data_IF_785919002758
#
_entry.id   IF_785919002758
#
_cell.length_a   1.000
_cell.length_b   1.000
_cell.length_c   1.000
_cell.angle_alpha   90.00
_cell.angle_beta   90.00
_cell.angle_gamma   90.00
#
_symmetry.space_group_name_H-M   'P 1'
#
loop_
_entity.id
_entity.type
_entity.pdbx_description
1 polymer ?
#
# COMPACT_ATOMS: atom_id res chain seq x y z
N UNK A 1 -29.05 2.68 -11.52
CA UNK A 1 -27.93 2.71 -12.20
C UNK A 1 -27.02 2.94 -11.70
N UNK A 2 -26.27 2.78 -10.28
CA UNK A 2 -24.86 3.19 -9.59
C UNK A 2 -23.69 2.88 -10.65
N UNK A 3 -23.33 4.10 -10.98
CA UNK A 3 -22.10 4.19 -11.79
C UNK A 3 -20.82 3.11 -11.38
N UNK A 4 -20.22 2.39 -12.06
CA UNK A 4 -19.45 1.11 -11.62
C UNK A 4 -18.29 1.42 -11.44
N UNK A 5 -17.74 3.22 -11.58
CA UNK A 5 -16.61 3.98 -10.90
C UNK A 5 -16.92 4.59 -9.93
N UNK A 6 -17.92 4.81 -9.72
CA UNK A 6 -18.38 5.44 -8.34
C UNK A 6 -18.33 4.04 -6.94
N UNK A 7 -18.72 3.10 -7.63
CA UNK A 7 -18.92 2.06 -6.51
C UNK A 7 -17.57 1.21 -6.32
N UNK A 8 -15.92 1.45 -7.34
CA UNK A 8 -14.77 0.82 -7.42
C UNK A 8 -14.18 2.16 -6.49
N UNK A 9 -14.09 3.43 -6.32
CA UNK A 9 -13.60 4.35 -5.91
C UNK A 9 -14.17 4.56 -4.23
N UNK A 10 -15.28 4.42 -4.14
CA UNK A 10 -15.86 3.95 -2.55
C UNK A 10 -15.68 2.49 -1.90
N UNK A 11 -14.98 1.87 -2.80
CA UNK A 11 -14.56 0.44 -2.24
C UNK A 11 -13.31 0.51 -1.63
N UNK A 12 -12.63 1.26 -2.86
CA UNK A 12 -10.75 1.95 -2.59
C UNK A 12 -11.23 2.13 -1.13
N UNK A 13 -11.66 3.32 -1.06
CA UNK A 13 -11.42 4.49 -0.25
C UNK A 13 -11.62 3.40 1.51
N UNK A 14 -12.91 3.15 1.25
CA UNK A 14 -13.79 2.68 2.14
C UNK A 14 -12.54 1.17 3.03
N UNK A 15 -11.74 0.40 1.78
CA UNK A 15 -10.68 0.18 2.46
C UNK A 15 -9.60 0.26 3.23
N UNK A 16 -9.31 1.58 1.93
CA UNK A 16 -8.08 2.59 2.53
C UNK A 16 -8.38 3.01 4.13
N UNK A 17 -9.15 3.21 4.95
CA UNK A 17 -9.84 3.69 5.76
C UNK A 17 -9.60 2.48 6.30
N UNK A 18 -10.52 1.50 6.25
CA UNK A 18 -10.11 0.42 7.36
C UNK A 18 -8.71 -0.26 7.24
N UNK A 19 -7.78 -0.05 6.55
CA UNK A 19 -6.52 -0.82 6.89
C UNK A 19 -5.69 0.54 7.26
N UNK A 20 -6.15 1.90 7.60
CA UNK A 20 -5.53 2.57 8.33
C UNK A 20 -6.12 2.26 9.73
N UNK A 21 -7.30 2.40 10.22
CA UNK A 21 -7.66 1.47 11.33
C UNK A 21 -6.71 0.18 11.85
N UNK A 22 -6.85 -0.72 10.83
CA UNK A 22 -6.09 -2.14 11.15
C UNK A 22 -4.68 -1.92 11.30
N UNK A 23 -3.88 -1.45 10.20
CA UNK A 23 -2.38 -1.64 10.24
C UNK A 23 -1.65 -0.60 10.92
N UNK A 24 -2.72 0.64 11.11
CA UNK A 24 -2.25 1.42 12.09
C UNK A 24 -2.29 1.99 13.50
N UNK A 25 -3.17 2.53 13.65
CA UNK A 25 -3.71 3.20 14.59
C UNK A 25 -3.93 1.27 15.92
N UNK A 26 -4.75 0.12 15.38
CA UNK A 26 -4.64 -0.70 16.03
C UNK A 26 -2.93 -1.32 16.50
N UNK A 27 -2.12 -1.29 15.43
CA UNK A 27 -0.38 -1.65 15.40
C UNK A 27 -0.22 -0.23 17.08
N UNK A 28 -0.49 0.76 16.61
CA UNK A 28 -0.08 1.88 17.76
C UNK A 28 -0.40 1.40 19.13
N UNK A 29 -1.94 0.95 19.45
CA UNK A 29 -2.33 0.35 20.16
C UNK A 29 -1.86 -0.95 20.84
N UNK A 30 -1.71 -1.69 19.78
CA UNK A 30 -0.99 -2.90 20.01
C UNK A 30 0.44 -3.12 21.26
N UNK A 31 1.57 -1.79 20.25
CA UNK A 31 2.65 -1.41 20.83
C UNK A 31 2.21 -0.80 22.62
N UNK A 32 1.25 -0.03 22.51
CA UNK A 32 0.72 0.29 24.12
C UNK A 32 0.57 -0.42 25.22
N UNK A 33 -0.49 -1.44 24.38
CA UNK A 33 -0.54 -2.44 25.23
C UNK A 33 0.28 -3.39 25.85
N UNK A 34 1.57 -3.48 25.22
CA UNK A 34 3.28 -4.01 25.05
C UNK A 34 4.31 -3.65 25.95
N UNK A 35 3.74 -2.11 26.21
CA UNK A 35 4.55 -1.49 26.85
C UNK A 35 5.87 -0.92 26.15
N UNK A 36 5.53 -0.51 24.77
CA UNK A 36 6.59 -0.67 23.85
C UNK A 36 6.63 0.71 23.50
N UNK A 37 7.36 1.70 22.67
CA UNK A 37 7.22 2.58 22.01
C UNK A 37 6.89 2.48 20.34
N UNK A 38 5.81 3.05 19.93
CA UNK A 38 5.76 3.02 18.70
C UNK A 38 7.13 3.65 17.83
N UNK A 39 7.31 2.87 16.57
CA UNK A 39 8.46 3.26 15.88
C UNK A 39 8.03 4.55 14.73
N UNK A 40 7.86 5.75 15.65
CA UNK A 40 7.58 6.58 14.56
C UNK A 40 8.64 6.94 13.47
N UNK A 41 7.90 7.55 12.22
CA UNK A 41 8.93 7.75 11.33
C UNK A 41 9.53 8.99 11.49
N UNK A 42 11.12 8.91 10.86
CA UNK A 42 10.98 10.53 10.86
C UNK A 42 10.85 11.18 9.11
N UNK A 43 10.93 12.38 9.35
CA UNK A 43 11.11 13.08 7.74
C UNK A 43 12.27 12.51 6.97
N UNK A 44 12.98 12.84 7.41
CA UNK A 44 13.92 12.10 6.12
C UNK A 44 13.87 10.32 5.86
N UNK A 45 13.11 9.62 6.33
CA UNK A 45 12.49 8.04 6.15
C UNK A 45 11.48 8.06 5.13
N UNK A 46 10.75 9.28 4.67
CA UNK A 46 9.56 9.41 3.88
C UNK A 46 10.41 9.97 2.29
N UNK A 47 11.77 10.17 2.21
CA UNK A 47 12.65 10.74 1.11
C UNK A 47 12.71 9.46 0.13
N UNK A 48 12.13 9.80 -1.22
CA UNK A 48 12.31 8.55 -2.12
C UNK A 48 13.92 8.12 -1.89
N UNK A 49 14.00 6.59 -2.32
CA UNK A 49 15.08 6.43 -2.53
C UNK A 49 16.14 5.60 -1.69
N UNK A 50 15.75 5.98 -0.14
CA UNK A 50 16.62 6.01 1.09
C UNK A 50 16.76 4.49 1.49
N UNK A 51 17.63 4.09 1.81
CA UNK A 51 17.74 2.77 2.19
C UNK A 51 17.24 2.67 4.20
N UNK A 52 15.95 2.04 4.25
CA UNK A 52 15.84 2.07 5.59
C UNK A 52 16.34 0.91 6.35
N UNK A 53 16.73 1.06 7.82
CA UNK A 53 17.30 -0.03 8.78
C UNK A 53 16.03 -1.28 8.80
N UNK A 54 16.46 -2.29 7.91
CA UNK A 54 15.41 -3.53 8.31
C UNK A 54 15.52 -4.14 9.89
N UNK A 55 14.15 -3.33 10.50
CA UNK A 55 13.65 -4.10 11.76
C UNK A 55 12.50 -4.23 11.43
N UNK A 56 12.04 -5.51 11.76
CA UNK A 56 10.73 -5.72 12.02
C UNK A 56 10.15 -5.72 13.29
N UNK A 57 9.24 -4.74 13.12
CA UNK A 57 8.22 -4.71 14.59
C UNK A 57 7.05 -5.43 14.46
N UNK A 58 7.09 -6.66 15.71
CA UNK A 58 6.10 -7.60 15.75
C UNK A 58 4.47 -7.12 16.44
N UNK A 59 4.72 -6.10 17.11
CA UNK A 59 3.17 -5.32 17.25
C UNK A 59 2.86 -4.74 16.27
N UNK A 60 3.30 -4.65 14.98
CA UNK A 60 2.90 -3.79 13.89
C UNK A 60 2.21 -4.76 13.00
N UNK A 61 0.96 -4.51 12.17
CA UNK A 61 0.27 -5.44 11.63
C UNK A 61 0.75 -5.23 9.93
N UNK A 62 0.55 -6.20 8.99
CA UNK A 62 0.80 -6.19 7.80
C UNK A 62 -0.10 -6.66 7.07
N UNK A 63 -0.02 -5.85 5.73
CA UNK A 63 -0.99 -6.22 4.68
C UNK A 63 -0.86 -6.43 3.64
N UNK A 64 -1.30 -7.05 2.75
CA UNK A 64 -0.86 -7.14 1.24
C UNK A 64 -2.60 -7.24 0.12
N UNK A 65 -3.50 -6.51 -0.03
CA UNK A 65 -3.99 -6.52 -1.05
C UNK A 65 -4.52 -6.49 -2.12
N UNK A 66 -4.59 -7.08 -3.07
CA UNK A 66 -5.10 -6.67 -4.54
C UNK A 66 -6.37 -6.22 -4.88
N UNK A 67 -6.73 -5.23 -5.26
CA UNK A 67 -8.16 -5.00 -5.36
C UNK A 67 -8.54 -4.28 -7.33
N UNK A 68 -8.85 -5.25 -8.02
CA UNK A 68 -8.85 -5.17 -9.27
C UNK A 68 -10.74 -5.56 -9.86
N UNK A 69 -11.24 -4.05 -10.33
CA UNK A 69 -12.47 -3.45 -10.91
C UNK A 69 -12.64 -4.38 -12.36
N UNK A 70 -13.04 -5.97 -11.69
CA UNK A 70 -13.48 -6.25 -13.12
C UNK A 70 -12.66 -7.73 -12.82
N UNK A 71 -12.74 -9.10 -13.64
CA UNK A 71 -11.53 -10.58 -13.44
C UNK A 71 -10.45 -9.84 -13.88
N UNK A 72 -9.20 -11.02 -13.12
CA UNK A 72 -8.17 -10.73 -13.38
C UNK A 72 -7.70 -11.03 -14.97
N UNK A 73 -7.36 -10.78 -15.94
CA UNK A 73 -6.58 -11.25 -17.23
C UNK A 73 -5.80 -12.12 -16.86
N UNK A 74 -6.22 -13.28 -17.92
CA UNK A 74 -5.62 -14.92 -18.07
C UNK A 74 -4.09 -14.75 -18.18
N UNK A 75 -3.52 -14.01 -18.98
CA UNK A 75 -2.14 -13.48 -18.85
C UNK A 75 -1.39 -13.61 -17.39
N UNK A 76 -1.92 -12.61 -16.40
CA UNK A 76 -1.34 -12.11 -14.96
C UNK A 76 -1.58 -13.61 -14.28
N UNK A 77 -2.67 -14.67 -14.38
CA UNK A 77 -2.51 -15.62 -13.68
C UNK A 77 -1.01 -16.75 -13.36
N UNK A 78 -0.33 -16.59 -14.50
CA UNK A 78 1.21 -16.97 -14.15
C UNK A 78 1.88 -16.16 -13.26
N UNK A 79 1.82 -14.95 -13.04
CA UNK A 79 2.19 -14.03 -11.86
C UNK A 79 1.82 -13.93 -10.93
N UNK A 80 0.42 -13.76 -11.06
CA UNK A 80 -0.50 -13.63 -9.73
C UNK A 80 -1.50 -14.73 -9.56
N UNK A 81 -0.70 -15.91 -8.93
CA UNK A 81 -1.56 -17.16 -8.47
C UNK A 81 -2.79 -17.04 -7.26
N UNK A 82 -3.96 -17.70 -7.85
CA UNK A 82 -4.71 -17.34 -7.20
C UNK A 82 -5.20 -19.26 -7.81
N UNK A 83 -6.37 -19.92 -6.95
CA UNK A 83 -6.78 -21.39 -7.68
C UNK A 83 -7.91 -21.55 -6.59
N UNK A 84 -8.71 -22.49 -7.63
CA UNK A 84 -10.17 -22.55 -6.68
C UNK A 84 -9.51 -23.16 -4.97
N UNK A 85 -8.93 -23.61 -4.98
CA UNK A 85 -8.35 -24.15 -3.15
C UNK A 85 -7.85 -23.02 -2.39
N UNK A 86 -8.43 -21.53 -3.07
CA UNK A 86 -8.04 -20.37 -2.29
C UNK A 86 -9.21 -19.89 -2.22
N UNK A 87 -10.12 -19.84 -3.19
CA UNK A 87 -11.33 -19.45 -3.11
C UNK A 87 -11.87 -18.95 -1.96
N UNK A 88 -12.54 -17.96 -1.51
CA UNK A 88 -12.85 -17.56 -0.04
C UNK A 88 -14.24 -18.45 -0.27
N UNK A 89 -14.48 -19.33 -0.01
CA UNK A 89 -15.64 -20.18 1.08
C UNK A 89 -14.86 -20.95 2.24
N UNK A 90 -16.03 -21.28 2.91
CA UNK A 90 -16.40 -21.79 4.36
C UNK A 90 -15.12 -23.00 4.27
N UNK A 91 -15.31 -24.23 3.50
CA UNK A 91 -14.31 -25.52 3.16
C UNK A 91 -13.01 -24.67 2.77
N UNK A 92 -12.81 -23.96 2.10
CA UNK A 92 -11.28 -23.40 1.71
C UNK A 92 -10.72 -22.87 3.17
N UNK A 93 -11.40 -21.86 3.65
CA UNK A 93 -10.95 -21.54 5.14
C UNK A 93 -10.54 -22.08 5.80
N UNK A 94 -11.25 -23.23 5.92
CA UNK A 94 -11.33 -24.51 6.93
C UNK A 94 -9.90 -24.82 6.82
N UNK A 95 -9.75 -25.19 5.87
CA UNK A 95 -7.99 -25.85 5.57
C UNK A 95 -7.14 -24.63 5.60
N UNK A 96 -7.58 -23.79 4.98
CA UNK A 96 -6.72 -22.75 5.09
C UNK A 96 -5.61 -22.36 6.17
N UNK A 97 -6.99 -21.64 7.13
CA UNK A 97 -6.97 -20.90 8.02
C UNK A 97 -8.11 -21.63 9.10
N UNK A 98 -7.75 -22.89 9.70
CA UNK A 98 -8.63 -23.22 11.00
C UNK A 98 -8.96 -22.11 11.43
N UNK A 99 -8.59 -21.55 12.52
CA UNK A 99 -8.13 -20.83 13.58
C UNK A 99 -9.11 -19.64 13.32
N UNK A 100 -8.99 -19.10 11.89
CA UNK A 100 -9.97 -18.03 11.63
C UNK A 100 -11.10 -18.78 11.57
N UNK A 101 -11.71 -20.03 10.58
CA UNK A 101 -12.92 -20.40 10.41
C UNK A 101 -13.73 -21.22 11.93
N UNK A 102 -12.94 -21.49 12.71
CA UNK A 102 -13.35 -21.98 13.53
C UNK A 102 -14.39 -20.99 15.15
N UNK A 103 -13.70 -19.82 15.04
CA UNK A 103 -14.21 -19.04 15.63
C UNK A 103 -15.02 -17.83 15.08
N UNK A 104 -15.53 -17.67 13.59
CA UNK A 104 -16.08 -16.86 12.72
C UNK A 104 -17.80 -17.51 12.78
N UNK A 105 -18.19 -16.10 12.80
CA UNK A 105 -19.54 -15.92 12.41
C UNK A 105 -19.61 -16.21 10.82
N UNK A 106 -20.16 -16.11 9.76
CA UNK A 106 -19.94 -16.57 8.39
C UNK A 106 -20.92 -15.35 8.25
N UNK A 107 -19.92 -14.09 6.91
CA UNK A 107 -20.53 -12.72 6.96
C UNK A 107 -21.59 -12.93 5.59
N UNK A 108 -22.54 -12.08 6.20
CA UNK A 108 -23.55 -12.60 4.89
C UNK A 108 -23.35 -11.74 4.02
N UNK A 109 -22.16 -11.76 3.39
CA UNK A 109 -21.28 -11.97 2.03
C UNK A 109 -19.82 -11.10 2.73
N UNK A 110 -19.54 -10.66 0.86
CA UNK A 110 -17.57 -10.55 1.19
C UNK A 110 -17.47 -9.18 0.47
N UNK A 111 -18.59 -8.42 0.04
CA UNK A 111 -17.92 -7.08 0.38
C UNK A 111 -17.83 -6.12 1.27
N UNK A 112 -17.27 -4.90 1.32
CA UNK A 112 -16.87 -4.16 2.39
C UNK A 112 -18.18 -3.56 3.35
N UNK A 113 -19.37 -3.88 2.82
CA UNK A 113 -20.64 -3.65 2.95
C UNK A 113 -21.06 -4.46 3.84
N UNK A 114 -20.68 -5.73 4.06
CA UNK A 114 -21.68 -6.75 4.47
C UNK A 114 -21.49 -6.77 5.97
N UNK A 115 -22.44 -7.33 6.63
CA UNK A 115 -22.36 -7.36 7.99
C UNK A 115 -20.95 -8.56 8.32
N UNK A 116 -20.37 -8.23 9.42
CA UNK A 116 -19.34 -9.02 9.99
C UNK A 116 -18.42 -8.79 9.09
N UNK A 117 -18.09 -8.44 7.64
CA UNK A 117 -17.01 -9.21 6.57
C UNK A 117 -15.51 -7.99 6.91
N UNK A 118 -15.85 -6.65 7.70
CA UNK A 118 -14.43 -6.27 8.13
C UNK A 118 -14.26 -6.86 9.60
N UNK A 119 -14.58 -7.83 9.91
CA UNK A 119 -13.99 -8.49 11.19
C UNK A 119 -13.65 -9.23 10.56
N UNK A 120 -13.89 -10.38 9.89
CA UNK A 120 -13.34 -11.42 8.71
C UNK A 120 -11.79 -10.89 8.03
N UNK A 121 -12.27 -9.93 7.35
CA UNK A 121 -10.83 -9.20 6.92
C UNK A 121 -9.80 -8.65 7.67
N UNK A 122 -10.36 -8.61 9.14
CA UNK A 122 -9.20 -7.63 9.98
C UNK A 122 -8.61 -8.94 10.61
N UNK A 123 -9.74 -10.46 10.73
CA UNK A 123 -8.55 -11.59 11.00
C UNK A 123 -7.75 -12.34 9.98
N UNK A 124 -7.89 -12.07 8.67
CA UNK A 124 -7.44 -12.50 7.39
C UNK A 124 -6.37 -11.48 7.11
N UNK A 125 -5.85 -10.46 7.69
CA UNK A 125 -4.74 -9.67 7.50
C UNK A 125 -3.60 -10.51 8.03
N UNK A 126 -3.64 -11.26 9.31
CA UNK A 126 -2.47 -11.88 10.19
C UNK A 126 -1.76 -13.04 8.92
N UNK A 127 -2.72 -13.26 8.20
CA UNK A 127 -1.91 -14.44 7.28
C UNK A 127 -1.21 -13.88 6.37
N UNK A 128 0.26 -14.48 5.62
CA UNK A 128 1.39 -13.93 4.96
C UNK A 128 1.07 -13.80 3.65
N UNK A 129 -0.33 -14.00 2.75
CA UNK A 129 -0.47 -14.07 1.73
C UNK A 129 -1.13 -13.10 1.26
N UNK A 130 -1.30 -12.50 -0.11
CA UNK A 130 -2.23 -11.80 -0.39
C UNK A 130 -3.43 -12.21 -0.38
N UNK A 131 -3.99 -10.79 -0.46
CA UNK A 131 -5.83 -11.32 -0.36
C UNK A 131 -5.99 -10.98 -1.56
N UNK A 132 -7.56 -11.48 -2.57
CA UNK A 132 -7.75 -10.42 -3.56
C UNK A 132 -9.32 -10.54 -3.52
N UNK A 133 -9.59 -8.93 -3.93
CA UNK A 133 -10.86 -8.51 -4.06
C UNK A 133 -11.16 -8.06 -5.26
N UNK A 134 -12.26 -8.95 -5.85
CA UNK A 134 -12.38 -8.37 -7.56
C UNK A 134 -13.97 -8.21 -7.78
N UNK A 135 -14.16 -7.70 -8.53
CA UNK A 135 -15.61 -7.25 -9.20
C UNK A 135 -15.76 -8.88 -10.29
N UNK A 136 -16.57 -10.07 -9.76
CA UNK A 136 -17.01 -10.97 -10.37
C UNK A 136 -17.85 -10.93 -11.53
N UNK A 137 -18.78 -10.18 -11.78
CA UNK A 137 -19.39 -9.66 -12.83
C UNK A 137 -19.89 -8.16 -12.97
N UNK A 138 -20.50 -7.75 -14.17
CA UNK A 138 -21.21 -6.04 -13.99
C UNK A 138 -21.81 -5.98 -13.41
N UNK A 139 -22.01 -4.61 -12.45
CA UNK A 139 -22.87 -4.50 -11.57
C UNK A 139 -23.22 -5.48 -10.53
N UNK A 140 -21.91 -5.96 -10.13
CA UNK A 140 -22.18 -6.80 -8.61
C UNK A 140 -20.67 -6.22 -7.98
N UNK A 141 -20.77 -5.87 -6.39
CA UNK A 141 -19.98 -5.27 -5.78
C UNK A 141 -18.78 -6.09 -5.91
N UNK A 142 -17.70 -5.17 -5.65
CA UNK A 142 -16.13 -5.67 -5.36
C UNK A 142 -16.37 -6.59 -4.03
N UNK A 143 -15.32 -7.75 -4.19
CA UNK A 143 -15.77 -8.83 -2.69
C UNK A 143 -14.60 -9.69 -2.56
N UNK A 144 -14.33 -10.22 -1.73
CA UNK A 144 -12.99 -10.78 -0.99
C UNK A 144 -13.21 -12.12 -2.08
N UNK A 145 -12.42 -12.35 -3.39
CA UNK A 145 -12.21 -13.69 -3.94
C UNK A 145 -11.41 -14.61 -3.61
N UNK A 146 -10.02 -14.80 -3.11
CA UNK A 146 -9.45 -15.33 -2.60
C UNK A 146 -8.43 -14.81 -1.72
N UNK A 147 -8.24 -15.56 -0.92
CA UNK A 147 -7.37 -15.53 0.47
C UNK A 147 -5.78 -16.01 0.87
N UNK A 148 -5.42 -16.39 -0.20
CA UNK A 148 -4.09 -17.35 -0.50
C UNK A 148 -3.42 -16.91 -1.94
N UNK A 149 -3.48 -15.61 -2.16
CA UNK A 149 -2.62 -15.50 -3.30
C UNK A 149 -1.60 -14.73 -3.65
N UNK A 150 -0.53 -15.44 -3.82
CA UNK A 150 1.07 -15.55 -4.13
C UNK A 150 1.27 -14.29 -5.92
N UNK A 151 2.12 -12.99 -5.70
CA UNK A 151 2.93 -12.71 -6.59
C UNK A 151 4.40 -13.25 -7.27
N UNK A 152 4.36 -13.99 -7.66
CA UNK A 152 5.95 -14.67 -8.14
C UNK A 152 6.09 -14.03 -10.02
N UNK A 153 6.99 -13.05 -10.04
CA UNK A 153 7.90 -13.05 -10.71
C UNK A 153 9.90 -12.74 -10.49
N UNK A 154 10.04 -13.09 -11.56
CA UNK A 154 11.90 -13.07 -11.46
C UNK A 154 11.76 -11.28 -11.05
N UNK A 155 12.61 -10.72 -9.87
CA UNK A 155 12.98 -9.03 -9.71
C UNK A 155 13.55 -8.98 -10.62
N UNK A 156 15.04 -9.54 -11.39
CA UNK A 156 15.50 -8.89 -12.67
C UNK A 156 14.47 -8.99 -13.65
N UNK A 157 13.48 -9.72 -13.99
CA UNK A 157 13.08 -9.42 -15.07
C UNK A 157 11.65 -8.06 -15.23
N UNK A 158 11.52 -7.76 -13.85
CA UNK A 158 10.46 -6.75 -13.39
C UNK A 158 11.11 -5.16 -13.46
N UNK A 159 12.32 -5.04 -13.35
CA UNK A 159 13.31 -4.32 -13.20
C UNK A 159 13.82 -3.77 -14.55
N UNK A 160 14.12 -5.20 -15.11
CA UNK A 160 14.71 -4.88 -16.56
C UNK A 160 13.41 -4.62 -17.18
N UNK A 161 12.33 -4.70 -17.27
CA UNK A 161 11.05 -4.32 -18.14
C UNK A 161 11.05 -2.72 -17.78
N UNK A 162 10.68 -2.36 -16.57
CA UNK A 162 10.63 -0.91 -15.82
C UNK A 162 11.73 -0.16 -16.72
N UNK A 163 12.99 -0.77 -16.78
CA UNK A 163 14.22 0.23 -17.16
C UNK A 163 14.50 0.80 -18.76
N UNK A 164 13.58 -0.58 -19.16
CA UNK A 164 13.63 -0.61 -20.85
C UNK A 164 12.82 -0.02 -20.93
N UNK A 165 11.46 0.59 -20.54
CA UNK A 165 10.20 1.13 -20.98
C UNK A 165 9.83 2.79 -20.28
N UNK A 166 11.33 3.05 -19.82
CA UNK A 166 11.80 3.99 -19.18
C UNK A 166 12.66 4.53 -20.05
N UNK A 167 13.74 4.04 -20.65
CA UNK A 167 14.73 3.88 -21.61
C UNK A 167 15.93 3.85 -21.13
N UNK A 168 16.21 3.51 -20.09
CA UNK A 168 17.49 3.35 -19.35
C UNK A 168 18.57 2.33 -19.94
N UNK A 169 17.85 1.28 -20.42
CA UNK A 169 18.69 -0.07 -21.19
C UNK A 169 17.81 -0.54 -22.70
N UNK A 170 17.92 -1.05 -23.25
CA UNK A 170 17.72 -1.58 -24.44
C UNK A 170 17.17 -2.87 -24.80
N UNK A 171 17.93 -3.57 -23.82
CA UNK A 171 17.38 -5.09 -23.61
C UNK A 171 17.87 -6.12 -22.62
N UNK A 172 18.83 -5.94 -21.81
CA UNK A 172 19.21 -6.82 -20.73
C UNK A 172 19.33 -6.00 -19.79
N UNK A 173 19.35 -6.71 -18.23
CA UNK A 173 19.44 -5.53 -17.43
C UNK A 173 21.09 -5.32 -16.83
N UNK A 174 22.04 -6.18 -17.19
CA UNK A 174 23.11 -6.18 -17.11
C UNK A 174 24.56 -5.48 -18.25
N UNK A 175 23.34 -4.99 -18.91
CA UNK A 175 24.29 -4.33 -20.27
C UNK A 175 25.46 -3.28 -20.45
N UNK A 176 25.02 -2.51 -19.10
CA UNK A 176 26.38 -1.62 -18.91
C UNK A 176 26.32 -2.59 -17.02
N UNK A 177 26.47 -3.52 -17.08
CA UNK A 177 27.22 -3.52 -15.71
C UNK A 177 26.65 -3.91 -14.47
N UNK A 178 27.27 -4.71 -13.29
CA UNK A 178 26.47 -5.22 -12.30
C UNK A 178 26.25 -4.03 -11.48
N UNK A 179 26.86 -2.89 -11.34
CA UNK A 179 26.51 -1.68 -10.72
C UNK A 179 25.50 -0.76 -11.10
N UNK A 180 25.12 -1.19 -12.67
CA UNK A 180 24.01 -0.15 -13.41
C UNK A 180 22.75 -0.96 -12.88
N UNK A 181 22.86 -2.36 -12.60
CA UNK A 181 21.94 -3.16 -12.34
C UNK A 181 21.05 -3.21 -11.30
N UNK A 182 21.65 -3.20 -10.31
CA UNK A 182 21.75 -2.84 -8.65
C UNK A 182 21.29 -1.58 -8.47
N UNK A 183 21.64 -0.70 -9.31
CA UNK A 183 21.00 1.01 -9.07
C UNK A 183 19.51 1.19 -9.91
N UNK A 184 19.55 0.57 -11.13
CA UNK A 184 18.24 0.25 -11.45
C UNK A 184 17.34 -0.82 -10.33
N UNK A 185 17.49 -1.68 -9.54
CA UNK A 185 17.06 -2.22 -9.04
C UNK A 185 16.48 -1.12 -7.98
N UNK A 186 17.00 -0.42 -6.92
CA UNK A 186 17.12 0.33 -6.18
C UNK A 186 16.01 1.01 -6.68
N UNK A 187 15.97 1.46 -7.92
CA UNK A 187 14.99 2.34 -8.59
C UNK A 187 13.65 1.89 -8.92
N UNK A 188 14.14 0.86 -9.18
CA UNK A 188 12.40 -0.02 -9.37
C UNK A 188 11.84 0.18 -8.16
N UNK A 189 12.32 0.05 -6.43
CA UNK A 189 11.81 -0.13 -4.94
C UNK A 189 11.23 1.55 -5.13
N UNK A 190 12.06 2.71 -5.73
CA UNK A 190 11.57 3.88 -5.43
C UNK A 190 10.44 3.90 -6.10
N UNK A 191 10.51 3.80 -7.14
CA UNK A 191 9.21 4.06 -8.14
C UNK A 191 8.12 3.51 -7.71
N UNK A 192 8.08 2.52 -6.76
CA UNK A 192 6.57 1.79 -6.18
C UNK A 192 6.60 2.38 -4.80
N UNK A 193 7.57 3.54 -4.30
CA UNK A 193 7.28 4.09 -2.87
C UNK A 193 8.01 3.53 -1.86
N UNK A 194 9.11 2.02 -2.34
CA UNK A 194 9.34 1.53 -1.46
C UNK A 194 10.82 1.93 -0.91
N UNK A 195 11.52 1.36 -0.13
CA UNK A 195 12.77 1.49 0.08
C UNK A 195 14.24 0.86 -0.74
N UNK A 196 15.01 1.34 -1.04
CA UNK A 196 16.00 0.80 -1.47
C UNK A 196 16.11 -0.84 -1.72
N UNK A 197 16.16 -1.55 -0.14
CA UNK A 197 16.69 -2.41 -0.30
C UNK A 197 15.17 -3.39 0.34
N UNK A 198 14.08 -3.08 -0.45
CA UNK A 198 13.02 -3.40 0.02
C UNK A 198 13.11 -5.53 -0.52
N UNK A 199 12.08 -6.48 0.41
CA UNK A 199 11.72 -7.54 -0.20
C UNK A 199 10.73 -8.03 0.20
N UNK A 200 10.10 -9.31 0.28
CA UNK A 200 8.81 -9.68 0.75
C UNK A 200 7.91 -8.69 0.15
N UNK A 201 6.80 -8.55 1.23
CA UNK A 201 5.67 -7.92 0.72
C UNK A 201 5.68 -6.64 0.10
N UNK A 202 6.64 -6.21 0.12
CA UNK A 202 6.88 -4.59 -0.63
C UNK A 202 7.20 -5.08 -2.17
N UNK A 203 7.95 -6.35 -2.42
CA UNK A 203 8.48 -6.66 -3.57
C UNK A 203 6.93 -7.59 -3.88
N UNK A 204 6.47 -8.04 -3.94
CA UNK A 204 5.13 -8.53 -4.26
C UNK A 204 4.55 -7.48 -4.84
N UNK A 205 4.20 -6.38 -3.89
CA UNK A 205 3.51 -5.05 -3.86
C UNK A 205 3.82 -4.24 -5.36
N UNK A 206 4.90 -4.54 -5.52
CA UNK A 206 5.82 -3.36 -6.42
C UNK A 206 5.41 -4.26 -7.88
N UNK A 207 5.82 -6.06 -7.99
CA UNK A 207 5.60 -6.51 -8.87
C UNK A 207 4.21 -6.89 -9.17
N UNK A 208 3.03 -6.55 -8.32
CA UNK A 208 1.71 -6.87 -8.39
C UNK A 208 1.05 -5.30 -9.48
N UNK A 209 1.57 -4.56 -8.60
CA UNK A 209 1.41 -3.22 -9.52
C UNK A 209 1.67 -2.37 -10.52
N UNK A 210 2.98 -3.24 -11.31
CA UNK A 210 3.57 -3.02 -12.78
C UNK A 210 3.31 -4.06 -13.44
N UNK A 211 2.27 -5.40 -13.00
CA UNK A 211 1.90 -6.14 -13.21
C UNK A 211 0.32 -6.03 -13.95
N UNK A 212 -0.26 -5.52 -12.72
CA UNK A 212 -1.63 -4.60 -13.33
C UNK A 212 -1.76 -3.68 -14.23
N UNK A 213 -0.66 -2.43 -13.85
CA UNK A 213 -0.52 -1.21 -14.32
C UNK A 213 -0.76 -1.40 -16.42
N UNK A 214 0.08 -2.84 -16.47
CA UNK A 214 -0.13 -3.63 -17.87
C UNK A 214 -1.17 -4.04 -18.66
N UNK A 215 -2.29 -4.18 -17.63
CA UNK A 215 -3.51 -4.92 -18.23
C UNK A 215 -4.85 -4.81 -17.70
N UNK A 216 -4.71 -4.16 -16.24
CA UNK A 216 -5.77 -4.17 -15.59
C UNK A 216 -6.37 -2.62 -15.94
N UNK A 217 -7.27 -2.45 -16.26
CA UNK A 217 -8.22 -1.23 -16.30
C UNK A 217 -8.26 -0.77 -15.38
N UNK A 218 -8.65 -0.97 -13.97
CA UNK A 218 -8.36 -0.20 -12.63
C UNK A 218 -8.31 -1.54 -11.32
N UNK A 219 -7.10 -1.01 -10.93
CA UNK A 219 -7.11 -1.65 -9.68
C UNK A 219 -6.12 -0.72 -8.56
N UNK A 220 -5.96 -1.75 -7.29
CA UNK A 220 -5.06 -0.85 -6.16
C UNK A 220 -4.58 -2.03 -5.80
N UNK A 221 -3.12 -1.77 -4.80
CA UNK A 221 -2.54 -2.45 -4.13
C UNK A 221 -1.89 -1.99 -2.96
N UNK A 222 -2.61 -2.42 -2.34
CA UNK A 222 -2.56 -1.91 -0.75
C UNK A 222 -1.21 -3.10 0.18
N UNK A 223 -0.26 -2.21 0.38
CA UNK A 223 0.85 -3.13 1.21
C UNK A 223 1.28 -2.52 2.55
N UNK A 224 1.22 -2.90 3.90
CA UNK A 224 1.94 -2.50 4.76
C UNK A 224 2.52 -3.80 5.35
N UNK A 225 3.65 -3.47 5.80
CA UNK A 225 4.89 -3.98 6.34
C UNK A 225 5.40 -3.78 7.55
N UNK A 226 5.89 -4.88 8.90
CA UNK A 226 6.20 -4.50 10.18
C UNK A 226 7.89 -4.01 9.96
N UNK A 227 8.30 -3.56 9.13
CA UNK A 227 9.23 -2.95 8.84
C UNK A 227 9.81 -1.10 8.77
N UNK A 228 8.02 -0.82 7.98
CA UNK A 228 8.47 0.71 7.85
C UNK A 228 7.00 1.19 8.37
N UNK A 229 6.25 0.44 9.47
CA UNK A 229 5.30 1.40 9.94
C UNK A 229 4.15 1.71 9.66
N UNK A 230 4.14 1.38 7.90
CA UNK A 230 3.65 2.53 6.89
C UNK A 230 2.33 1.52 6.51
N UNK A 231 1.21 2.30 5.76
CA UNK A 231 0.63 1.68 4.76
C UNK A 231 1.04 2.48 3.43
N UNK A 232 1.10 2.19 2.60
CA UNK A 232 1.25 2.19 0.98
C UNK A 232 0.41 1.84 -0.20
N UNK A 233 -0.57 2.52 -0.74
CA UNK A 233 -0.98 2.49 -1.47
C UNK A 233 -0.69 3.33 -3.46
N UNK A 234 -1.34 1.80 -4.07
CA UNK A 234 -0.54 1.84 -5.37
C UNK A 234 -1.71 2.01 -6.10
N UNK A 235 -2.51 3.16 -7.13
CA UNK A 235 -3.86 2.37 -7.86
C UNK A 235 -3.26 2.76 -9.62
N UNK A 236 -4.39 2.68 -10.32
CA UNK A 236 -3.78 2.95 -11.28
C UNK A 236 -3.66 4.49 -11.59
N UNK A 237 -3.57 5.29 -11.38
CA UNK A 237 -3.25 6.57 -11.09
C UNK A 237 -1.62 6.49 -11.19
N UNK A 238 -0.98 7.89 -11.21
CA UNK A 238 0.45 7.99 -11.45
C UNK A 238 0.92 8.56 -10.20
N UNK A 239 -0.32 8.13 -9.27
CA UNK A 239 0.04 8.38 -7.93
C UNK A 239 0.64 7.63 -6.56
N UNK A 240 1.83 7.59 -5.84
CA UNK A 240 2.19 6.62 -4.87
C UNK A 240 1.49 7.89 -3.55
N UNK A 241 0.37 6.63 -2.69
CA UNK A 241 0.31 7.25 -1.30
C UNK A 241 0.94 6.91 -0.14
N UNK A 242 1.16 7.52 0.48
CA UNK A 242 1.37 6.56 2.02
C UNK A 242 0.71 7.16 3.15
N UNK A 243 0.74 6.41 3.74
CA UNK A 243 0.00 6.61 5.32
C UNK A 243 0.68 6.07 6.06
N UNK A 244 0.76 6.84 7.47
CA UNK A 244 1.77 6.73 8.60
C UNK A 244 1.55 7.36 9.78
N UNK A 245 1.68 6.87 10.81
CA UNK A 245 1.74 7.51 12.14
C UNK A 245 2.70 8.49 12.45
N UNK A 246 2.66 10.18 12.66
CA UNK A 246 3.50 10.56 13.11
C UNK A 246 3.50 11.41 14.66
N UNK A 247 3.98 12.17 15.26
CA UNK A 247 3.76 12.67 16.14
C UNK A 247 3.93 14.41 16.26
N UNK A 248 3.48 14.81 16.45
CA UNK A 248 2.89 16.67 16.68
C UNK A 248 2.43 16.85 17.93
N UNK A 249 3.14 18.53 18.10
CA UNK A 249 2.63 19.23 19.23
C UNK A 249 0.97 19.79 18.73
N UNK A 250 -0.06 19.43 19.62
CA UNK A 250 -1.35 19.77 19.40
C UNK A 250 -1.39 21.07 19.05
N UNK A 251 -0.56 22.46 19.42
CA UNK A 251 -0.75 23.61 19.05
C UNK A 251 -0.63 23.66 17.73
N UNK A 252 0.49 22.71 17.00
CA UNK A 252 0.56 22.48 15.46
C UNK A 252 -0.58 22.49 15.28
N UNK A 253 -1.71 21.85 15.41
CA UNK A 253 -2.92 20.88 14.35
C UNK A 253 -3.80 22.15 14.88
N UNK A 254 -4.03 23.16 15.94
CA UNK A 254 -4.61 24.11 15.85
C UNK A 254 -4.13 25.41 14.89
N UNK A 255 -2.96 25.16 14.46
CA UNK A 255 -2.53 26.61 14.12
C UNK A 255 -3.08 26.31 12.23
N UNK A 256 -2.82 24.82 11.94
CA UNK A 256 -3.27 24.14 10.39
C UNK A 256 -4.56 24.28 10.19
N UNK A 257 -5.48 24.50 11.64
CA UNK A 257 -6.95 24.95 10.94
C UNK A 257 -7.86 23.78 11.67
N UNK A 258 -7.39 22.97 12.32
CA UNK A 258 -7.98 21.99 13.24
C UNK A 258 -8.61 22.64 14.08
N UNK A 259 -10.06 22.85 14.51
CA UNK A 259 -11.36 23.14 15.12
C UNK A 259 -11.16 22.53 16.52
N UNK A 260 -11.39 21.29 16.40
CA UNK A 260 -11.05 20.07 17.45
C UNK A 260 -10.04 18.98 17.39
N UNK A 261 -8.62 18.85 18.34
CA UNK A 261 -7.63 18.68 18.43
C UNK A 261 -8.08 16.83 18.13
N UNK A 262 -9.19 16.47 19.48
CA UNK A 262 -10.09 15.19 19.36
C UNK A 262 -10.18 14.40 17.69
N UNK A 263 -10.32 15.43 16.69
CA UNK A 263 -10.85 14.74 15.34
C UNK A 263 -9.62 14.12 14.71
N UNK A 264 -8.48 14.57 15.16
CA UNK A 264 -7.44 13.97 14.52
C UNK A 264 -6.14 13.33 14.93
N UNK A 265 -6.50 13.42 16.37
CA UNK A 265 -5.79 12.69 17.36
C UNK A 265 -6.00 11.06 17.59
N UNK A 266 -4.96 10.19 17.41
CA UNK A 266 -5.49 8.67 17.63
C UNK A 266 -5.01 8.35 19.36
N UNK A 267 -4.72 9.00 19.94
CA UNK A 267 -4.27 8.66 21.25
C UNK A 267 -5.23 9.40 22.23
N UNK A 268 -5.95 8.50 23.55
CA UNK A 268 -6.95 8.80 23.89
C UNK A 268 -6.94 9.83 25.15
N UNK A 269 -5.43 9.87 25.30
CA UNK A 269 -4.43 10.84 26.44
C UNK A 269 -3.10 11.68 25.48
N UNK A 270 -3.02 13.22 25.78
CA UNK A 270 -1.94 13.38 25.37
C UNK A 270 -1.02 13.12 26.33
N UNK A 271 0.02 12.93 24.99
CA UNK A 271 1.28 12.59 25.25
C UNK A 271 2.23 13.42 26.25
N UNK A 272 3.29 13.18 26.95
CA UNK A 272 4.18 14.04 27.96
C UNK A 272 4.25 15.23 26.76
N UNK A 273 4.69 16.71 27.34
CA UNK A 273 4.99 17.61 26.23
C UNK A 273 4.12 18.44 25.27
N UNK A 274 2.79 17.87 25.47
CA UNK A 274 1.78 18.08 24.66
C UNK A 274 1.38 17.55 23.37
N UNK A 275 1.97 16.36 22.79
CA UNK A 275 2.36 15.79 21.81
C UNK A 275 1.01 14.81 21.54
N UNK A 276 0.70 14.71 20.38
CA UNK A 276 -0.55 13.75 19.63
C UNK A 276 -0.04 12.89 18.62
N UNK A 277 -0.83 12.14 18.43
CA UNK A 277 -0.67 11.30 17.46
C UNK A 277 -1.74 11.40 16.43
N UNK A 278 -1.43 11.62 15.01
CA UNK A 278 -1.77 12.05 13.62
C UNK A 278 -1.52 10.78 13.00
N UNK A 279 -2.78 11.01 12.27
CA UNK A 279 -3.08 10.13 10.54
C UNK A 279 -1.89 11.09 9.46
N UNK A 280 -0.70 10.86 9.32
CA UNK A 280 -0.21 11.62 8.33
C UNK A 280 -0.50 10.80 6.83
N UNK A 281 -0.72 11.71 5.81
CA UNK A 281 -0.82 11.36 4.46
C UNK A 281 -0.07 11.81 3.43
N UNK A 282 0.84 10.99 2.28
CA UNK A 282 1.67 12.06 1.95
C UNK A 282 1.58 11.11 0.52
N UNK A 283 1.38 12.04 -0.46
CA UNK A 283 1.01 11.41 -2.14
C UNK A 283 2.73 11.96 -3.15
N UNK A 284 3.07 11.03 -3.85
CA UNK A 284 3.85 11.23 -4.52
C UNK A 284 3.72 11.39 -5.81
N UNK A 285 4.00 12.13 -6.96
CA UNK A 285 4.38 11.47 -8.52
C UNK A 285 5.38 11.31 -8.91
N UNK A 286 5.61 10.57 -10.30
CA UNK A 286 6.81 10.25 -11.26
C UNK A 286 7.58 11.47 -11.17
N UNK A 287 8.18 11.60 -11.53
CA UNK A 287 9.61 12.80 -11.79
C UNK A 287 9.29 12.27 -13.52
N UNK A 288 10.02 13.54 -13.97
CA UNK A 288 10.24 13.27 -15.17
C UNK A 288 11.47 12.34 -15.50
N UNK A 289 12.05 11.91 -14.48
CA UNK A 289 13.35 10.54 -14.49
C UNK A 289 12.26 9.43 -14.68
N UNK A 290 11.30 9.23 -13.94
CA UNK A 290 10.67 8.16 -13.40
C UNK A 290 9.09 7.89 -14.90
N UNK A 291 9.22 8.83 -16.15
CA UNK A 291 8.34 8.73 -16.80
C UNK A 291 8.51 8.28 -18.14
N UNK A 292 7.59 7.43 -18.49
CA UNK A 292 8.20 6.59 -20.11
C UNK A 292 9.07 7.48 -21.36
N UNK A 293 10.06 7.42 -21.66
CA UNK A 293 10.90 7.59 -22.99
C UNK A 293 9.64 8.50 -23.76
N UNK A 294 10.33 9.59 -24.52
CA UNK A 294 8.93 10.07 -25.73
C UNK A 294 9.31 9.76 -26.66
N UNK A 295 9.90 8.58 -27.05
CA UNK A 295 10.28 7.61 -27.84
C UNK A 295 10.76 6.11 -27.32
N UNK A 296 10.27 5.18 -28.40
CA UNK A 296 10.80 3.73 -27.84
C UNK A 296 12.21 3.63 -27.94
N UNK A 297 12.73 4.25 -28.58
CA UNK A 297 14.40 4.49 -29.10
C UNK A 297 15.50 5.06 -28.18
N UNK A 298 14.74 5.92 -27.18
CA UNK A 298 15.43 6.90 -26.91
C UNK A 298 15.91 6.46 -25.53
N UNK A 299 17.62 5.99 -25.37
CA UNK A 299 17.96 5.71 -24.30
C UNK A 299 18.34 6.98 -23.45
N UNK A 300 18.06 7.35 -22.51
CA UNK A 300 18.16 8.54 -21.13
C UNK A 300 19.50 7.67 -20.76
N UNK A 301 19.94 8.91 -20.84
CA UNK A 301 20.95 9.32 -19.98
C UNK A 301 21.17 8.46 -18.22
N UNK A 302 22.05 7.92 -17.61
CA UNK A 302 22.50 7.90 -16.49
C UNK A 302 21.83 8.97 -15.72
N UNK A 303 21.90 10.21 -15.62
CA UNK A 303 21.82 11.02 -14.87
C UNK A 303 20.43 11.04 -14.20
N UNK A 304 19.83 10.67 -14.61
CA UNK A 304 18.43 10.60 -14.06
C UNK A 304 18.06 9.24 -13.10
N UNK A 305 19.15 8.72 -13.15
CA UNK A 305 19.15 7.47 -11.82
C UNK A 305 19.99 8.09 -10.43
N UNK A 306 20.66 9.00 -11.14
CA UNK A 306 21.32 9.97 -9.61
C UNK A 306 19.85 10.90 -8.86
N UNK A 307 18.73 11.10 -9.75
CA UNK A 307 17.87 12.23 -9.26
C UNK A 307 16.68 11.28 -9.17
N UNK A 308 15.96 11.73 -7.41
CA UNK A 308 14.69 11.06 -7.11
C UNK A 308 13.93 11.14 -8.00
N UNK A 309 12.86 9.62 -8.50
CA UNK A 309 11.99 8.89 -8.95
C UNK A 309 10.68 9.23 -8.66
N UNK A 310 10.59 9.86 -7.22
CA UNK A 310 9.40 10.39 -6.99
C UNK A 310 9.21 11.86 -6.28
N UNK A 311 8.25 12.61 -6.29
CA UNK A 311 8.64 13.54 -5.64
C UNK A 311 7.21 14.25 -5.11
N UNK A 312 6.87 14.68 -3.81
CA UNK A 312 6.28 14.82 -2.97
C UNK A 312 5.14 15.91 -3.64
N UNK A 313 4.21 15.67 -3.79
CA UNK A 313 3.09 16.53 -4.23
C UNK A 313 2.25 17.17 -3.35
N UNK A 314 1.66 16.09 -2.36
CA UNK A 314 -0.13 16.53 -1.22
C UNK A 314 0.87 16.00 0.01
N UNK A 315 0.46 16.39 1.19
CA UNK A 315 0.77 16.28 2.27
C UNK A 315 -0.29 16.77 3.57
N UNK A 316 -0.83 15.66 4.39
CA UNK A 316 -2.04 16.15 4.73
C UNK A 316 -2.21 15.35 6.41
N UNK A 317 -2.72 15.56 7.43
CA UNK A 317 -3.34 15.07 8.64
C UNK A 317 -4.48 14.52 8.29
N UNK A 318 -4.74 13.57 8.45
CA UNK A 318 -6.48 12.88 8.08
C UNK A 318 -6.87 12.90 9.51
N UNK A 319 -8.52 13.07 9.39
CA UNK A 319 -9.25 12.84 10.49
C UNK A 319 -9.06 11.51 11.06
N UNK A 320 -9.58 11.18 12.43
CA UNK A 320 -9.51 9.69 12.65
C UNK A 320 -10.55 9.02 11.96
N UNK A 321 -10.30 7.71 11.35
CA UNK A 321 -11.10 6.70 10.54
C UNK A 321 -12.73 7.22 11.26
N UNK A 322 -13.93 7.97 10.51
CA UNK A 322 -15.30 7.57 10.33
C UNK A 322 -15.61 9.21 10.90
N UNK A 323 -15.12 9.78 11.35
CA UNK A 323 -15.09 11.30 11.16
C UNK A 323 -15.46 11.74 9.71
N UNK A 324 -16.41 12.72 9.54
CA UNK A 324 -17.12 13.20 8.04
C UNK A 324 -16.15 15.24 8.42
N UNK A 325 -15.04 14.95 8.78
CA UNK A 325 -14.12 16.89 9.14
C UNK A 325 -12.89 16.43 7.83
N UNK A 326 -13.00 17.43 7.14
CA UNK A 326 -11.66 17.30 5.78
C UNK A 326 -9.92 17.38 6.59
N UNK A 327 -9.13 16.67 5.46
CA UNK A 327 -7.85 16.60 6.07
C UNK A 327 -7.38 18.12 5.91
N UNK A 328 -6.11 18.16 6.91
CA UNK A 328 -5.86 19.82 7.09
C UNK A 328 -4.10 19.49 6.06
N UNK A 329 -3.94 20.53 5.51
CA UNK A 329 -2.86 20.59 5.10
C UNK A 329 -1.25 21.02 6.01
N UNK A 330 -0.47 19.65 5.69
CA UNK A 330 0.66 19.95 6.78
C UNK A 330 2.03 19.43 5.77
N UNK A 331 3.02 20.29 5.93
CA UNK A 331 4.17 19.80 5.30
C UNK A 331 4.94 19.44 6.09
N UNK A 332 5.72 18.11 6.53
CA UNK A 332 6.07 17.41 7.63
C UNK A 332 7.17 17.27 7.11
N UNK A 333 8.05 17.57 5.70
CA UNK A 333 8.93 16.90 4.90
C UNK A 333 9.98 18.35 4.70
N UNK A 334 9.54 19.26 5.41
CA UNK A 334 9.97 20.70 5.12
C UNK A 334 11.36 21.16 5.82
#
# INVERSE_FOLDING_TARGET
MENTSSSYAATRDQLSEFLIRATLIESYHSFARHDKPYPFATPESLRPGISTAAYEHPFQRSALILVVDGPLPASLRKHIRFRSANEMTVANLSRLAPEIAGNLIPPQGLSMNDEGFPALLGRLLDMDYALLMQRPAENTPISLSHVHVKVERLTDNAVRVLARDLGYIRRTLYEKGEVHAEMLERKFYEYFGFAANSSGRKCAAAMAAQLLAAEASRFAVFASCQEDCRLTVIDESEIVTHHLLIRIKAEALKRIGAEQVAHYSINDRMEPGGHTVVCYRARFRRTLAAQPAKSADAVRSDIGLEEPWLELTEAYILPVPGLNVPALPYNWIS
#
